data_IF_363689379598
#
_entry.id   IF_363689379598
#
_cell.length_a   1.000
_cell.length_b   1.000
_cell.length_c   1.000
_cell.angle_alpha   90.00
_cell.angle_beta   90.00
_cell.angle_gamma   90.00
#
_symmetry.space_group_name_H-M   'P 1'
#
loop_
_entity.id
_entity.type
_entity.pdbx_description
1 polymer ?
#
# COMPACT_ATOMS: atom_id res chain seq x y z
N UNK A 1 -18.29 23.47 11.44
CA UNK A 1 -17.84 21.98 12.20
C UNK A 1 -16.45 21.74 12.31
N UNK A 2 -16.38 21.19 13.43
CA UNK A 2 -14.47 20.72 14.24
C UNK A 2 -14.84 19.14 13.68
N UNK A 3 -14.12 18.56 12.72
CA UNK A 3 -14.42 17.39 12.49
C UNK A 3 -13.36 16.85 13.64
N UNK A 4 -14.01 15.79 14.04
CA UNK A 4 -13.24 15.35 15.54
C UNK A 4 -12.87 14.48 14.69
N UNK A 5 -11.42 14.06 14.64
CA UNK A 5 -11.11 13.02 13.96
C UNK A 5 -10.91 11.87 14.63
N UNK A 6 -11.78 10.75 13.80
CA UNK A 6 -12.08 9.35 14.53
C UNK A 6 -10.63 8.89 14.19
N UNK A 7 -10.04 8.68 15.10
CA UNK A 7 -8.81 7.99 15.35
C UNK A 7 -8.79 6.53 15.10
N UNK A 8 -9.66 5.82 15.67
CA UNK A 8 -9.92 4.73 15.10
C UNK A 8 -10.25 4.21 13.89
N UNK A 9 -11.44 4.64 13.04
CA UNK A 9 -11.53 4.93 11.41
C UNK A 9 -10.21 5.33 10.59
N UNK A 10 -9.40 6.12 11.33
CA UNK A 10 -8.18 6.85 10.62
C UNK A 10 -7.20 5.38 10.40
N UNK A 11 -7.12 4.86 11.93
CA UNK A 11 -6.19 3.77 11.92
C UNK A 11 -6.64 2.06 11.53
N UNK A 12 -7.89 2.04 11.24
CA UNK A 12 -8.49 0.78 10.40
C UNK A 12 -8.38 1.29 9.02
N UNK A 13 -8.71 2.40 8.25
CA UNK A 13 -8.23 2.66 6.74
C UNK A 13 -6.79 2.48 6.70
N UNK A 14 -5.93 3.16 7.72
CA UNK A 14 -4.68 2.65 7.72
C UNK A 14 -4.19 1.11 7.49
N UNK A 15 -4.59 0.89 8.30
CA UNK A 15 -4.27 -0.83 8.66
C UNK A 15 -4.57 -1.33 7.02
N UNK A 16 -5.52 -1.25 6.73
CA UNK A 16 -6.46 -1.46 5.18
C UNK A 16 -5.42 -1.22 3.88
N UNK A 17 -5.25 -0.17 4.00
CA UNK A 17 -4.09 0.55 3.01
C UNK A 17 -2.35 0.09 2.96
N UNK A 18 -2.08 -0.49 4.34
CA UNK A 18 -0.56 -1.06 4.38
C UNK A 18 -1.23 -2.64 3.87
N UNK A 19 -1.85 -3.20 4.33
CA UNK A 19 -2.38 -4.33 3.77
C UNK A 19 -2.22 -5.10 2.33
N UNK A 20 -3.29 -3.72 1.59
CA UNK A 20 -3.02 -3.84 -0.10
C UNK A 20 -1.42 -3.36 -0.60
N UNK A 21 -0.63 -2.56 0.11
CA UNK A 21 0.80 -3.01 -0.31
C UNK A 21 1.20 -3.67 -0.32
N UNK A 22 1.21 -4.91 1.04
CA UNK A 22 2.31 -5.85 1.15
C UNK A 22 1.83 -6.85 0.59
N UNK A 23 0.33 -7.17 0.02
CA UNK A 23 0.19 -7.78 -0.89
C UNK A 23 0.33 -7.74 -2.17
N UNK A 24 0.60 -6.59 -2.58
CA UNK A 24 1.51 -6.66 -4.47
C UNK A 24 3.08 -6.52 -4.08
N UNK A 25 3.37 -6.51 -2.68
CA UNK A 25 5.02 -6.63 -2.74
C UNK A 25 5.13 -7.97 -2.67
N UNK A 26 4.51 -8.87 -1.85
CA UNK A 26 4.04 -10.28 -2.34
C UNK A 26 4.36 -10.55 -3.30
N UNK A 27 3.31 -10.52 -4.03
CA UNK A 27 2.84 -10.71 -5.99
C UNK A 27 4.12 -10.37 -6.44
N UNK A 28 4.81 -8.97 -6.52
CA UNK A 28 6.01 -8.81 -6.90
C UNK A 28 7.25 -10.13 -6.89
N UNK A 29 7.47 -9.86 -5.23
CA UNK A 29 8.43 -10.82 -4.75
C UNK A 29 8.62 -11.74 -5.63
N UNK A 30 7.01 -12.93 -5.26
CA UNK A 30 6.80 -14.30 -6.13
C UNK A 30 7.07 -14.13 -7.27
N UNK A 31 6.88 -13.14 -7.90
CA UNK A 31 6.97 -12.94 -9.61
C UNK A 31 8.59 -13.05 -10.01
N UNK A 32 9.29 -12.32 -8.77
CA UNK A 32 10.73 -12.17 -9.25
C UNK A 32 11.57 -13.55 -9.37
N UNK A 33 11.21 -13.86 -7.42
CA UNK A 33 11.79 -15.24 -7.20
C UNK A 33 11.23 -16.50 -7.86
N UNK A 34 10.17 -16.83 -8.20
CA UNK A 34 9.74 -17.98 -8.64
C UNK A 34 9.12 -18.10 -10.28
N UNK A 35 8.93 -16.94 -10.97
CA UNK A 35 8.40 -16.91 -11.87
C UNK A 35 8.31 -16.07 -13.59
N UNK A 36 9.63 -15.25 -13.24
CA UNK A 36 10.41 -14.37 -13.80
C UNK A 36 10.48 -14.67 -15.20
N UNK A 37 10.84 -15.17 -15.45
CA UNK A 37 10.61 -15.83 -17.14
C UNK A 37 9.16 -16.33 -17.98
N UNK A 38 8.23 -16.25 -16.82
CA UNK A 38 6.85 -16.67 -17.09
C UNK A 38 5.71 -14.66 -17.01
N UNK A 39 6.15 -14.56 -15.94
CA UNK A 39 5.00 -13.34 -15.53
C UNK A 39 5.44 -11.76 -15.83
N UNK A 40 7.03 -12.21 -16.17
CA UNK A 40 7.63 -10.73 -16.11
C UNK A 40 6.93 -9.41 -16.43
N UNK A 41 5.77 -10.10 -17.85
CA UNK A 41 5.11 -8.81 -18.32
C UNK A 41 4.20 -8.13 -17.39
N UNK A 42 3.52 -8.58 -16.05
CA UNK A 42 3.05 -8.01 -14.78
C UNK A 42 3.99 -7.06 -14.22
N UNK A 43 5.22 -7.08 -14.36
CA UNK A 43 6.15 -6.58 -13.38
C UNK A 43 5.77 -4.76 -12.99
N UNK A 44 5.75 -4.17 -13.96
CA UNK A 44 5.74 -3.03 -14.76
C UNK A 44 3.88 -2.57 -14.60
N UNK A 45 3.13 -3.16 -14.67
CA UNK A 45 1.96 -2.93 -13.84
C UNK A 45 1.48 -3.39 -12.50
N UNK A 46 2.21 -4.25 -11.83
CA UNK A 46 2.34 -4.10 -10.55
C UNK A 46 3.33 -3.16 -9.48
N UNK A 47 4.03 -2.69 -10.11
CA UNK A 47 4.92 -1.60 -9.79
C UNK A 47 4.63 0.08 -9.77
N UNK A 48 3.45 -0.15 -10.97
CA UNK A 48 2.50 1.29 -10.61
C UNK A 48 1.07 0.97 -9.95
N UNK A 49 1.11 -0.03 -9.48
CA UNK A 49 0.13 -0.34 -8.76
C UNK A 49 0.74 0.06 -7.02
N UNK A 50 1.54 -0.27 -6.72
CA UNK A 50 2.01 -0.50 -5.64
C UNK A 50 2.64 1.30 -5.19
N UNK A 51 3.34 1.52 -6.27
CA UNK A 51 3.77 2.88 -6.11
C UNK A 51 2.41 3.90 -5.92
N UNK A 52 0.89 3.89 -6.34
CA UNK A 52 0.18 4.57 -6.02
C UNK A 52 -0.31 4.24 -4.65
N UNK A 53 -0.73 3.08 -4.34
CA UNK A 53 -1.30 2.51 -3.22
C UNK A 53 -0.11 3.13 -1.66
N UNK A 54 1.51 3.23 -2.60
CA UNK A 54 2.38 3.80 -1.17
C UNK A 54 2.46 5.16 -0.79
N UNK A 55 1.54 6.04 -2.56
CA UNK A 55 1.42 7.55 -1.67
C UNK A 55 0.35 7.60 -1.42
N UNK A 56 -0.47 7.38 -1.12
CA UNK A 56 -1.51 6.72 -0.24
C UNK A 56 -1.22 6.84 0.98
N UNK A 57 -0.51 5.81 1.63
CA UNK A 57 0.12 5.66 2.84
C UNK A 57 1.30 6.10 3.39
N UNK A 58 1.78 7.00 2.52
CA UNK A 58 2.56 8.07 3.01
C UNK A 58 1.86 9.52 3.10
N UNK A 59 0.92 9.56 2.52
CA UNK A 59 0.17 10.68 2.80
C UNK A 59 -0.68 10.41 4.27
N UNK A 60 -1.69 9.59 4.11
CA UNK A 60 -1.97 9.07 5.41
C UNK A 60 -1.12 9.19 7.11
N UNK A 61 0.48 8.98 6.72
CA UNK A 61 1.31 9.39 7.90
C UNK A 61 2.01 10.70 7.78
N UNK A 62 1.53 11.17 6.72
CA UNK A 62 2.14 12.57 6.96
C UNK A 62 0.71 13.56 7.15
N UNK A 63 -0.44 13.41 7.30
CA UNK A 63 -1.69 14.32 7.29
C UNK A 63 -1.87 13.92 8.81
N UNK A 64 -1.84 12.58 9.37
CA UNK A 64 -2.37 11.82 10.71
C UNK A 64 -0.69 11.63 11.44
N UNK A 65 -0.13 12.24 12.15
CA UNK A 65 0.90 12.07 12.80
C UNK A 65 0.95 10.91 14.14
N UNK A 66 -0.16 10.54 14.60
CA UNK A 66 -0.15 9.27 15.20
C UNK A 66 -0.44 7.81 15.05
N UNK A 67 0.00 8.04 13.41
CA UNK A 67 0.29 6.49 12.24
C UNK A 67 1.35 6.61 12.37
N UNK A 68 2.61 6.86 13.10
CA UNK A 68 3.76 6.83 13.21
C UNK A 68 3.96 5.31 13.19
#
# INVERSE_FOLDING_TARGET
>A
MENDIDVKEVKKTFAGAKRKVVEIAGQIHDIVEDSIWVDYDKLPILSAQIQEMMVEVTNMKRVYPFLK
#
